data_IF_596954846675
#
_entry.id   IF_596954846675
#
_cell.length_a   1.000
_cell.length_b   1.000
_cell.length_c   1.000
_cell.angle_alpha   90.00
_cell.angle_beta   90.00
_cell.angle_gamma   90.00
#
_symmetry.space_group_name_H-M   'P 1'
#
loop_
_entity.id
_entity.type
_entity.pdbx_description
1 polymer ?
#
# COMPACT_ATOMS: atom_id res chain seq x y z
N UNK A 1 -34.82 -10.86 -6.76
CA UNK A 1 -33.82 -9.69 -6.53
C UNK A 1 -34.52 -8.82 -5.37
N UNK A 2 -35.80 -8.37 -5.42
CA UNK A 2 -36.07 -7.44 -4.30
C UNK A 2 -36.39 -7.90 -3.32
N UNK A 3 -36.64 -9.57 -2.89
CA UNK A 3 -36.89 -9.66 -1.52
C UNK A 3 -35.73 -10.13 -0.80
N UNK A 4 -34.95 -10.58 -1.82
CA UNK A 4 -33.07 -10.81 -0.93
C UNK A 4 -32.69 -9.40 -0.50
N UNK A 5 -32.88 -8.29 -1.52
CA UNK A 5 -32.21 -6.98 -0.41
C UNK A 5 -33.11 -6.52 0.94
N UNK A 6 -34.85 -6.92 1.03
CA UNK A 6 -35.23 -6.68 1.89
C UNK A 6 -34.79 -7.37 3.25
N UNK A 7 -34.44 -8.27 2.85
CA UNK A 7 -33.92 -9.32 3.97
C UNK A 7 -32.76 -8.59 4.70
N UNK A 8 -31.78 -8.28 3.49
CA UNK A 8 -30.27 -7.76 3.85
C UNK A 8 -30.87 -6.64 4.53
N UNK A 9 -31.58 -5.55 4.16
CA UNK A 9 -31.80 -4.27 5.00
C UNK A 9 -32.23 -4.45 6.49
N UNK A 10 -32.96 -5.59 6.55
CA UNK A 10 -33.27 -5.91 7.84
C UNK A 10 -32.19 -6.27 8.66
N UNK A 11 -31.83 -6.61 8.06
CA UNK A 11 -30.39 -7.49 9.13
C UNK A 11 -29.08 -7.01 9.45
N UNK A 12 -28.86 -5.51 8.36
CA UNK A 12 -28.05 -4.50 8.29
C UNK A 12 -28.60 -3.77 9.61
N UNK A 13 -29.96 -3.01 9.78
CA UNK A 13 -30.78 -3.01 10.73
C UNK A 13 -30.84 -3.14 12.26
N UNK A 14 -30.70 -4.66 12.33
CA UNK A 14 -30.63 -5.16 13.51
C UNK A 14 -29.42 -5.37 13.84
N UNK A 15 -28.76 -5.44 13.18
CA UNK A 15 -27.15 -4.81 13.63
C UNK A 15 -26.64 -3.89 14.41
N UNK A 16 -26.69 -3.39 13.50
CA UNK A 16 -26.45 -1.46 13.98
C UNK A 16 -27.34 -0.92 14.90
N UNK A 17 -28.93 -1.35 15.16
CA UNK A 17 -29.77 -1.28 16.73
C UNK A 17 -28.89 -2.12 17.57
N UNK A 18 -28.52 -3.17 17.18
CA UNK A 18 -27.72 -4.09 18.61
C UNK A 18 -26.66 -3.61 19.08
N UNK A 19 -25.34 -2.88 17.95
CA UNK A 19 -24.06 -2.22 17.98
C UNK A 19 -23.96 -1.37 18.97
N UNK A 20 -24.84 -0.39 18.64
CA UNK A 20 -25.60 1.09 18.89
C UNK A 20 -26.35 1.26 20.48
N UNK A 21 -27.06 0.39 21.03
CA UNK A 21 -27.31 -0.12 22.21
C UNK A 21 -26.52 -0.51 23.67
N UNK A 22 -25.34 -1.34 22.90
CA UNK A 22 -23.92 -1.01 23.79
C UNK A 22 -23.33 0.10 24.03
N UNK A 23 -23.30 0.54 23.12
CA UNK A 23 -22.54 2.01 23.64
C UNK A 23 -23.21 3.34 23.93
N UNK A 24 -24.36 3.27 24.02
CA UNK A 24 -25.34 4.09 24.51
C UNK A 24 -25.97 4.50 26.04
N UNK A 25 -25.44 3.38 26.47
CA UNK A 25 -26.13 2.71 28.48
C UNK A 25 -25.34 4.74 28.76
N UNK A 26 -24.33 4.78 28.28
CA UNK A 26 -23.59 5.30 28.80
C UNK A 26 -23.71 7.19 29.04
N UNK A 27 -24.65 8.15 28.41
CA UNK A 27 -25.40 9.33 28.40
C UNK A 27 -26.73 9.37 27.85
N UNK A 28 -27.64 9.61 28.78
CA UNK A 28 -28.81 9.63 28.47
C UNK A 28 -29.33 11.39 27.96
N UNK A 29 -29.41 11.18 27.42
CA UNK A 29 -30.23 12.55 26.04
C UNK A 29 -30.76 11.88 24.83
N UNK A 30 -32.05 10.54 24.88
CA UNK A 30 -32.95 10.06 23.81
C UNK A 30 -33.20 10.86 22.58
N UNK A 31 -33.62 12.25 23.01
CA UNK A 31 -34.14 13.83 21.57
C UNK A 31 -32.91 13.87 20.92
N UNK A 32 -31.88 14.15 21.02
CA UNK A 32 -30.62 14.26 20.24
C UNK A 32 -29.93 12.73 19.33
N UNK A 33 -30.51 11.62 20.02
CA UNK A 33 -30.31 10.81 19.49
C UNK A 33 -31.41 9.92 18.89
N UNK A 34 -32.65 10.44 18.62
CA UNK A 34 -33.78 10.50 17.76
C UNK A 34 -33.41 11.36 16.39
N UNK A 35 -32.77 12.38 16.51
CA UNK A 35 -32.82 13.52 15.48
C UNK A 35 -31.65 12.90 15.02
N UNK A 36 -30.44 12.62 15.39
CA UNK A 36 -29.40 12.27 14.96
C UNK A 36 -29.96 10.84 13.78
N UNK A 37 -30.83 9.88 14.13
CA UNK A 37 -30.65 8.54 13.54
C UNK A 37 -32.00 9.17 12.73
N UNK A 38 -32.90 9.85 12.52
CA UNK A 38 -33.33 10.70 11.56
C UNK A 38 -33.03 11.11 10.55
N UNK A 39 -31.55 12.00 10.59
CA UNK A 39 -30.82 12.56 9.78
C UNK A 39 -30.23 11.90 9.15
N UNK A 40 -29.42 10.39 9.89
CA UNK A 40 -28.45 8.84 9.18
C UNK A 40 -29.53 8.57 7.89
N UNK A 41 -30.67 8.25 8.44
CA UNK A 41 -31.78 7.34 7.80
C UNK A 41 -32.36 8.68 6.30
N UNK A 42 -32.61 9.69 6.54
CA UNK A 42 -32.76 10.84 5.54
C UNK A 42 -31.53 10.52 4.44
N UNK A 43 -30.08 10.22 5.10
CA UNK A 43 -29.22 10.49 4.20
C UNK A 43 -29.03 9.03 3.46
N UNK A 44 -28.96 7.64 3.92
CA UNK A 44 -29.18 6.93 4.14
C UNK A 44 -30.05 6.88 2.42
N UNK A 45 -31.35 7.06 2.68
CA UNK A 45 -32.52 7.00 1.53
C UNK A 45 -32.07 8.01 0.51
N UNK A 46 -31.75 8.96 0.69
CA UNK A 46 -31.29 9.53 -0.57
C UNK A 46 -30.12 8.99 -1.70
N UNK A 47 -29.07 8.46 -0.32
CA UNK A 47 -28.08 7.96 -1.30
C UNK A 47 -28.83 6.25 -1.90
N UNK A 48 -29.72 5.69 -1.49
CA UNK A 48 -30.06 4.57 -2.18
C UNK A 48 -31.06 5.01 -3.50
N UNK A 49 -31.69 6.17 -3.19
CA UNK A 49 -32.72 6.33 -4.85
C UNK A 49 -31.56 7.32 -5.77
N UNK A 50 -30.44 8.01 -5.36
CA UNK A 50 -28.94 8.23 -6.34
C UNK A 50 -28.92 6.59 -7.08
N UNK A 51 -28.49 5.78 -6.27
CA UNK A 51 -27.99 4.41 -6.55
C UNK A 51 -28.93 3.75 -7.26
N UNK A 52 -30.46 3.75 -7.40
CA UNK A 52 -31.44 2.88 -8.51
C UNK A 52 -31.71 3.91 -9.22
N UNK A 53 -31.04 5.69 -9.68
CA UNK A 53 -31.60 6.10 -10.77
C UNK A 53 -30.08 5.90 -11.53
N UNK A 54 -28.97 6.00 -10.99
CA UNK A 54 -27.66 5.19 -11.87
C UNK A 54 -27.51 3.80 -12.04
N UNK A 55 -28.83 2.84 -11.61
CA UNK A 55 -28.32 1.54 -11.98
C UNK A 55 -29.42 1.51 -12.59
N UNK A 56 -30.84 1.95 -13.10
CA UNK A 56 -31.45 2.10 -14.19
C UNK A 56 -31.06 3.09 -15.80
N UNK A 57 -29.90 3.96 -15.33
CA UNK A 57 -29.37 4.54 -16.51
C UNK A 57 -28.07 3.74 -17.21
N UNK A 58 -27.82 2.90 -16.01
CA UNK A 58 -26.67 1.83 -16.93
C UNK A 58 -27.91 0.92 -17.67
N UNK A 59 -28.50 0.28 -17.27
CA UNK A 59 -29.52 -0.36 -17.69
C UNK A 59 -30.02 -0.38 -19.08
N UNK A 60 -30.35 0.79 -19.15
CA UNK A 60 -30.99 1.57 -20.30
C UNK A 60 -30.06 1.79 -21.01
N UNK A 61 -28.46 1.66 -20.57
CA UNK A 61 -27.08 2.44 -21.89
C UNK A 61 -27.24 0.30 -22.30
N UNK A 62 -27.12 -0.35 -21.75
CA UNK A 62 -26.87 -1.61 -22.24
C UNK A 62 -28.06 -2.17 -23.02
N UNK A 63 -29.05 -1.95 -22.71
CA UNK A 63 -30.47 -2.30 -23.95
C UNK A 63 -29.81 -1.54 -25.16
N UNK A 64 -29.77 -0.16 -25.12
CA UNK A 64 -29.00 0.44 -26.37
C UNK A 64 -28.12 -0.40 -27.04
N UNK A 65 -26.88 -0.42 -26.09
CA UNK A 65 -25.58 -0.98 -26.62
C UNK A 65 -26.07 -2.89 -27.80
N UNK A 66 -26.80 -3.66 -26.51
CA UNK A 66 -27.91 -5.01 -27.23
C UNK A 66 -28.64 -4.86 -28.62
N UNK A 67 -29.07 -3.52 -29.26
CA UNK A 67 -30.17 -3.24 -29.50
C UNK A 67 -29.73 -2.70 -30.74
N UNK A 68 -28.26 -1.84 -30.72
CA UNK A 68 -27.73 -0.62 -31.98
C UNK A 68 -26.49 -1.72 -32.03
N UNK A 69 -25.71 -2.89 -31.71
CA UNK A 69 -24.38 -3.40 -32.01
C UNK A 69 -23.09 -3.03 -32.10
N UNK A 70 -22.10 -3.80 -31.96
CA UNK A 70 -20.91 -3.04 -31.54
C UNK A 70 -19.98 -2.58 -32.99
N UNK A 71 -19.43 -1.59 -33.15
CA UNK A 71 -18.24 -1.17 -34.18
C UNK A 71 -17.59 -2.02 -33.78
N UNK A 72 -16.96 -2.57 -35.62
CA UNK A 72 -16.29 -3.51 -35.47
C UNK A 72 -15.06 -3.04 -36.25
N UNK A 73 -13.78 -3.55 -35.10
CA UNK A 73 -12.76 -3.09 -35.32
C UNK A 73 -12.14 -4.15 -36.63
N UNK A 74 -11.49 -3.51 -37.20
CA UNK A 74 -10.26 -4.61 -38.15
C UNK A 74 -8.95 -5.16 -37.60
N UNK A 75 -9.20 -6.79 -38.11
CA UNK A 75 -7.91 -7.38 -38.09
C UNK A 75 -7.05 -7.56 -38.91
N UNK A 76 -5.80 -8.07 -38.50
CA UNK A 76 -4.53 -8.51 -39.26
C UNK A 76 -4.53 -10.04 -38.96
N UNK A 77 -4.31 -10.11 -40.55
CA UNK A 77 -4.47 -12.12 -40.69
C UNK A 77 -3.30 -12.72 -40.03
N UNK A 78 -3.85 -14.24 -39.01
CA UNK A 78 -2.78 -14.97 -38.99
C UNK A 78 -3.08 -16.58 -39.83
N UNK A 79 -2.26 -17.29 -39.76
CA UNK A 79 -2.27 -18.58 -41.04
C UNK A 79 -2.26 -19.16 -39.88
N UNK A 80 -3.36 -20.24 -40.37
CA UNK A 80 -3.26 -21.66 -39.40
C UNK A 80 -3.15 -22.75 -39.83
N UNK A 81 -3.12 -23.91 -39.08
CA UNK A 81 -1.72 -25.16 -38.74
C UNK A 81 -2.31 -26.25 -39.16
N UNK A 82 -1.60 -27.44 -39.21
CA UNK A 82 -1.73 -29.17 -39.42
C UNK A 82 -1.43 -29.90 -38.22
N UNK A 83 -2.17 -30.45 -38.00
CA UNK A 83 -2.75 -32.01 -37.62
C UNK A 83 -1.64 -33.10 -37.03
N UNK A 84 -2.25 -33.55 -35.78
CA UNK A 84 -2.62 -35.23 -35.53
C UNK A 84 -2.58 -35.69 -34.30
N UNK A 85 -3.51 -36.27 -33.29
CA UNK A 85 -3.96 -37.64 -33.35
C UNK A 85 -3.70 -38.54 -33.34
N UNK A 86 -3.45 -39.79 -31.90
CA UNK A 86 -4.65 -40.26 -31.47
C UNK A 86 -4.80 -41.45 -30.43
N UNK A 87 -5.68 -41.96 -29.72
CA UNK A 87 -5.95 -42.95 -29.00
C UNK A 87 -4.97 -43.44 -27.94
N UNK A 88 -5.59 -44.22 -27.05
CA UNK A 88 -6.90 -44.92 -26.54
C UNK A 88 -6.46 -46.09 -24.85
N UNK A 89 -7.81 -45.89 -24.27
CA UNK A 89 -7.62 -47.10 -23.34
C UNK A 89 -7.43 -46.78 -21.90
N UNK A 90 -7.87 -46.90 -20.81
CA UNK A 90 -8.43 -47.31 -19.77
C UNK A 90 -8.71 -48.88 -19.26
N UNK A 91 -8.67 -49.94 -18.55
CA UNK A 91 -9.73 -49.25 -17.57
C UNK A 91 -9.51 -49.81 -15.55
N UNK A 92 -9.80 -49.19 -14.84
CA UNK A 92 -10.80 -49.65 -13.40
C UNK A 92 -10.43 -49.87 -12.19
N UNK A 93 -10.38 -48.88 -11.09
CA UNK A 93 -10.76 -49.72 -9.72
C UNK A 93 -10.44 -50.72 -8.40
N UNK A 94 -9.87 -49.70 -7.35
CA UNK A 94 -10.20 -49.76 -6.07
C UNK A 94 -10.53 -49.30 -5.18
N UNK A 95 -12.14 -49.16 -4.25
CA UNK A 95 -12.37 -48.24 -3.38
C UNK A 95 -11.64 -48.83 -2.29
N UNK A 96 -10.96 -47.36 -1.53
CA UNK A 96 -11.11 -47.77 0.23
C UNK A 96 -10.90 -46.27 1.18
N UNK A 97 -11.62 -46.55 2.02
CA UNK A 97 -12.09 -45.00 2.89
C UNK A 97 -11.79 -46.07 3.98
N UNK A 98 -11.55 -45.20 5.22
CA UNK A 98 -10.54 -43.91 6.13
C UNK A 98 -10.27 -44.13 7.67
N UNK A 99 -8.92 -43.27 7.74
CA UNK A 99 -8.24 -43.00 9.07
C UNK A 99 -7.79 -41.99 9.25
N UNK A 100 -8.39 -41.42 10.13
CA UNK A 100 -7.76 -40.61 11.69
C UNK A 100 -6.87 -39.58 11.52
N UNK A 101 -6.81 -38.17 11.88
CA UNK A 101 -6.17 -36.72 12.12
C UNK A 101 -4.97 -37.74 13.07
N UNK A 102 -4.24 -37.23 13.01
CA UNK A 102 -3.23 -36.49 14.04
C UNK A 102 -2.54 -35.53 13.78
N UNK A 103 -2.55 -34.02 13.88
CA UNK A 103 -1.97 -32.72 13.46
C UNK A 103 -0.40 -33.06 13.89
N UNK A 104 0.67 -32.91 12.88
CA UNK A 104 1.81 -32.71 12.93
C UNK A 104 2.94 -31.74 12.87
N UNK A 105 2.83 -30.48 12.88
CA UNK A 105 4.30 -29.56 12.91
C UNK A 105 4.34 -29.03 11.26
N UNK A 106 3.38 -28.37 11.00
CA UNK A 106 4.08 -27.53 9.59
C UNK A 106 5.27 -27.06 9.26
N UNK A 107 6.11 -27.83 8.49
CA UNK A 107 7.62 -27.16 8.23
C UNK A 107 7.04 -26.15 7.33
N UNK A 108 8.17 -25.29 6.92
CA UNK A 108 8.14 -24.55 5.41
C UNK A 108 8.12 -25.31 4.57
N UNK A 109 6.59 -25.19 4.23
CA UNK A 109 6.70 -25.46 2.40
C UNK A 109 7.33 -24.37 1.84
N UNK A 110 8.52 -24.58 0.74
CA UNK A 110 8.50 -23.57 -0.19
C UNK A 110 8.58 -25.31 -1.45
N UNK A 111 7.50 -25.84 -1.67
CA UNK A 111 7.04 -26.84 -2.46
C UNK A 111 6.60 -26.00 -3.82
N UNK A 112 6.85 -26.13 -4.52
CA UNK A 112 6.35 -25.67 -5.80
C UNK A 112 5.24 -26.67 -6.12
N UNK A 113 4.02 -26.11 -6.21
CA UNK A 113 2.53 -26.71 -5.82
C UNK A 113 2.19 -27.38 -7.37
N UNK A 114 2.63 -28.59 -6.56
CA UNK A 114 2.29 -29.70 -7.71
C UNK A 114 1.20 -29.77 -8.68
N UNK A 115 0.94 -29.68 -10.25
CA UNK A 115 0.56 -29.33 -10.73
C UNK A 115 -1.22 -30.18 -10.70
N UNK A 116 -2.37 -29.57 -10.71
CA UNK A 116 -3.53 -30.37 -10.85
C UNK A 116 -3.12 -31.25 -11.63
N UNK A 117 -3.95 -32.67 -11.70
CA UNK A 117 -3.67 -33.48 -12.65
C UNK A 117 -4.84 -32.85 -14.34
N UNK A 118 -4.07 -33.13 -15.18
CA UNK A 118 -4.91 -32.10 -16.03
C UNK A 118 -4.32 -30.73 -16.71
N UNK A 119 -3.19 -30.45 -15.88
CA UNK A 119 -2.77 -28.77 -16.54
C UNK A 119 -1.02 -29.32 -16.71
N UNK A 120 -1.27 -29.70 -18.35
CA UNK A 120 0.36 -29.66 -18.75
C UNK A 120 0.91 -28.39 -19.29
N UNK A 121 1.90 -28.48 -18.00
CA UNK A 121 2.54 -26.71 -18.24
C UNK A 121 3.40 -26.68 -16.52
N UNK A 122 4.41 -26.52 -16.54
CA UNK A 122 5.05 -25.76 -14.98
C UNK A 122 4.12 -24.88 -14.67
N UNK A 123 3.30 -24.73 -13.64
CA UNK A 123 2.24 -23.86 -12.91
C UNK A 123 3.15 -22.09 -13.15
N UNK A 124 3.01 -21.25 -13.86
CA UNK A 124 3.18 -20.17 -14.15
C UNK A 124 2.62 -19.40 -12.61
N UNK A 125 3.42 -19.49 -11.02
CA UNK A 125 2.89 -18.53 -10.20
C UNK A 125 2.27 -17.42 -10.45
N UNK A 126 1.05 -16.78 -10.50
CA UNK A 126 0.56 -15.27 -11.16
C UNK A 126 1.48 -13.97 -10.31
N UNK A 127 2.01 -15.06 -9.55
CA UNK A 127 2.86 -13.49 -8.51
C UNK A 127 4.25 -14.12 -7.77
N UNK A 128 5.53 -13.84 -8.30
CA UNK A 128 6.74 -13.60 -7.41
C UNK A 128 7.36 -12.81 -7.96
N UNK A 129 8.37 -12.03 -7.40
CA UNK A 129 8.86 -10.55 -7.68
C UNK A 129 8.31 -9.78 -9.11
N UNK A 130 7.45 -10.22 -9.75
CA UNK A 130 7.09 -9.29 -10.84
C UNK A 130 6.40 -8.17 -10.24
N UNK A 131 5.50 -8.56 -9.27
CA UNK A 131 4.54 -7.47 -8.81
C UNK A 131 5.34 -5.96 -8.87
N UNK A 132 6.60 -6.20 -7.70
CA UNK A 132 6.82 -5.01 -7.34
C UNK A 132 7.92 -4.48 -9.06
N UNK A 133 8.37 -5.44 -9.80
CA UNK A 133 8.57 -4.60 -10.96
C UNK A 133 7.30 -4.22 -11.71
N UNK A 134 6.35 -4.63 -12.24
CA UNK A 134 5.12 -3.87 -12.55
C UNK A 134 4.73 -2.75 -11.88
N UNK A 135 5.15 -2.67 -10.54
CA UNK A 135 4.08 -1.34 -9.52
C UNK A 135 5.03 -0.27 -10.31
N UNK A 136 6.14 -0.92 -9.91
CA UNK A 136 7.53 0.24 -10.51
C UNK A 136 6.98 1.00 -11.66
N UNK A 137 7.29 0.12 -12.83
CA UNK A 137 6.75 0.77 -14.29
C UNK A 137 5.44 1.07 -14.21
N UNK A 138 4.38 1.15 -13.98
CA UNK A 138 3.27 1.98 -13.41
C UNK A 138 3.81 2.95 -13.01
N UNK A 139 4.29 3.23 -12.15
CA UNK A 139 5.17 4.11 -11.21
C UNK A 139 5.82 5.59 -12.41
N UNK A 140 6.87 4.44 -13.04
CA UNK A 140 8.09 5.45 -13.81
C UNK A 140 7.00 5.71 -14.89
N UNK A 141 6.29 4.96 -15.52
CA UNK A 141 5.49 5.86 -16.79
C UNK A 141 4.42 6.65 -16.61
N UNK A 142 3.80 6.75 -15.48
CA UNK A 142 3.33 8.15 -15.01
C UNK A 142 3.85 9.29 -14.28
N UNK A 143 4.94 8.94 -13.98
CA UNK A 143 6.30 9.99 -13.81
C UNK A 143 6.59 10.46 -15.17
N UNK A 144 6.89 9.76 -16.04
CA UNK A 144 7.27 10.19 -17.66
C UNK A 144 6.15 11.27 -18.06
N UNK A 145 5.24 10.35 -17.99
CA UNK A 145 3.48 11.79 -18.36
C UNK A 145 3.57 12.40 -17.90
N UNK A 146 3.87 12.99 -16.06
CA UNK A 146 3.13 13.99 -15.29
C UNK A 146 4.82 14.90 -16.35
N UNK A 147 6.03 14.65 -16.09
CA UNK A 147 7.48 15.42 -16.66
C UNK A 147 6.76 15.88 -18.21
N UNK A 148 6.41 14.98 -19.06
CA UNK A 148 5.77 15.54 -20.19
C UNK A 148 4.54 16.52 -20.63
N UNK A 149 4.03 16.09 -19.54
CA UNK A 149 2.72 17.15 -19.70
C UNK A 149 2.70 18.84 -19.19
N UNK A 150 3.94 18.61 -18.15
CA UNK A 150 4.66 20.08 -17.79
C UNK A 150 5.86 20.12 -18.17
N UNK A 151 6.67 20.81 -18.84
CA UNK A 151 7.97 20.68 -19.50
C UNK A 151 8.45 21.81 -18.59
N UNK A 152 7.78 22.25 -18.18
CA UNK A 152 8.49 23.65 -17.41
C UNK A 152 8.49 23.54 -15.36
N UNK A 153 7.48 22.37 -15.35
CA UNK A 153 7.02 21.92 -13.94
C UNK A 153 8.09 21.69 -13.16
N UNK A 154 8.10 21.53 -11.67
CA UNK A 154 8.82 21.35 -11.07
C UNK A 154 9.47 20.08 -10.59
N UNK A 155 8.61 18.94 -11.85
CA UNK A 155 9.33 17.41 -11.44
C UNK A 155 10.48 17.26 -12.33
N UNK A 156 11.43 16.98 -11.74
CA UNK A 156 12.96 16.68 -12.21
C UNK A 156 13.46 15.29 -12.49
N UNK A 157 14.53 14.64 -12.32
CA UNK A 157 15.10 13.05 -12.35
C UNK A 157 14.09 12.29 -11.33
N UNK A 158 13.94 11.33 -12.20
CA UNK A 158 13.59 9.97 -11.23
C UNK A 158 14.85 9.45 -11.27
N UNK A 159 14.82 8.40 -9.97
CA UNK A 159 15.48 6.98 -9.46
C UNK A 159 14.87 6.12 -8.53
N UNK A 160 15.22 4.98 -9.03
CA UNK A 160 14.83 4.05 -7.44
C UNK A 160 15.53 3.45 -6.78
N UNK A 161 15.62 3.14 -5.87
CA UNK A 161 16.18 2.61 -4.71
C UNK A 161 15.92 1.35 -4.27
N UNK A 162 16.59 0.48 -5.28
CA UNK A 162 16.21 -0.67 -5.06
C UNK A 162 17.23 -1.49 -4.12
N UNK A 163 16.21 -2.13 -2.55
CA UNK A 163 16.82 -2.90 -1.62
C UNK A 163 16.79 -3.74 -2.24
N UNK A 164 18.51 -5.23 -2.62
CA UNK A 164 18.31 -6.05 -2.26
C UNK A 164 19.51 -7.14 -2.31
N UNK A 165 19.56 -8.46 -1.82
CA UNK A 165 19.96 -8.76 -0.90
C UNK A 165 20.99 -10.09 -2.16
N UNK A 166 20.87 -10.07 -3.73
CA UNK A 166 21.29 -10.78 -4.25
C UNK A 166 21.40 -10.19 -5.87
N UNK A 167 20.99 -8.89 -6.48
CA UNK A 167 21.05 -8.21 -7.28
C UNK A 167 22.06 -7.71 -7.84
N UNK A 168 22.06 -8.25 -9.53
CA UNK A 168 23.31 -8.01 -10.04
C UNK A 168 22.81 -7.00 -11.19
N UNK A 169 23.53 -6.17 -11.57
CA UNK A 169 23.66 -4.64 -12.90
C UNK A 169 22.86 -5.91 -13.88
N UNK A 170 22.08 -5.51 -14.81
CA UNK A 170 20.97 -6.17 -16.08
C UNK A 170 20.72 -6.96 -16.04
N UNK A 171 20.01 -7.63 -14.28
CA UNK A 171 19.36 -8.73 -14.08
C UNK A 171 18.24 -8.07 -13.53
N UNK A 172 17.21 -8.62 -12.96
CA UNK A 172 16.00 -8.50 -11.93
C UNK A 172 16.20 -9.45 -11.00
N UNK A 173 15.07 -9.41 -10.07
CA UNK A 173 15.34 -9.80 -8.89
C UNK A 173 15.67 -11.50 -8.87
N UNK A 174 14.90 -11.88 -10.21
CA UNK A 174 14.69 -13.36 -10.38
C UNK A 174 15.78 -13.94 -11.92
N UNK A 175 16.88 -12.82 -11.84
CA UNK A 175 17.92 -13.44 -13.07
C UNK A 175 17.66 -12.90 -14.66
N UNK A 176 16.29 -12.29 -14.59
CA UNK A 176 16.01 -11.80 -16.32
C UNK A 176 16.69 -10.84 -16.72
N UNK A 177 16.54 -10.39 -17.30
CA UNK A 177 17.16 -9.01 -18.00
C UNK A 177 16.13 -7.94 -16.94
N UNK A 178 16.98 -6.98 -16.20
CA UNK A 178 16.79 -6.28 -15.73
C UNK A 178 15.87 -4.73 -15.87
N UNK A 179 14.93 -4.30 -15.60
CA UNK A 179 14.30 -3.55 -15.56
C UNK A 179 15.24 -1.95 -15.21
N UNK A 180 16.52 -2.39 -14.64
CA UNK A 180 17.10 -0.78 -14.88
C UNK A 180 17.94 -0.32 -15.43
N UNK A 181 18.10 -1.24 -16.94
CA UNK A 181 18.09 -0.49 -18.00
C UNK A 181 16.87 0.41 -18.60
N UNK A 182 15.93 0.49 -18.04
CA UNK A 182 14.53 0.70 -18.28
C UNK A 182 14.61 2.02 -17.37
N UNK A 183 14.83 1.98 -16.04
CA UNK A 183 14.19 2.83 -15.15
C UNK A 183 15.68 3.03 -14.05
N UNK A 184 15.78 4.11 -14.39
CA UNK A 184 16.83 4.61 -13.38
C UNK A 184 17.09 4.20 -12.38
N UNK A 185 18.29 3.15 -11.97
CA UNK A 185 18.17 2.54 -10.13
C UNK A 185 19.45 2.87 -9.60
N UNK A 186 19.28 2.97 -8.15
CA UNK A 186 20.60 2.92 -7.67
C UNK A 186 20.11 1.70 -6.49
N UNK A 187 21.42 0.96 -6.41
CA UNK A 187 21.52 -0.39 -5.76
C UNK A 187 21.65 -0.09 -4.13
N UNK A 188 21.00 -0.78 -3.36
CA UNK A 188 21.39 -0.51 -1.69
C UNK A 188 21.23 -1.83 -1.19
N UNK A 189 22.16 -2.29 -0.12
CA UNK A 189 22.11 -3.61 0.53
C UNK A 189 21.05 -3.68 1.31
N UNK A 190 20.18 -5.41 0.94
CA UNK A 190 18.64 -4.96 1.60
C UNK A 190 19.82 -5.36 2.91
N UNK A 191 19.57 -5.58 4.22
CA UNK A 191 19.47 -5.96 5.53
C UNK A 191 19.11 -7.11 5.53
N UNK A 192 20.13 -7.95 5.93
CA UNK A 192 20.36 -8.86 6.06
C UNK A 192 18.95 -9.79 7.43
N UNK A 193 17.59 -10.50 7.27
CA UNK A 193 17.10 -10.49 8.87
C UNK A 193 17.55 -10.65 9.88
N UNK A 194 17.63 -9.75 10.87
CA UNK A 194 17.90 -10.35 12.26
C UNK A 194 18.98 -10.30 12.48
N UNK A 195 20.21 -9.74 11.42
CA UNK A 195 21.43 -9.58 11.61
C UNK A 195 21.96 -9.21 12.57
N UNK A 196 21.95 -7.93 13.03
CA UNK A 196 21.65 -7.26 14.00
C UNK A 196 21.58 -7.75 15.57
N UNK A 197 20.68 -9.02 15.43
CA UNK A 197 20.43 -9.98 16.62
C UNK A 197 21.25 -11.12 16.99
N UNK A 198 22.11 -11.25 16.07
CA UNK A 198 22.83 -12.54 15.78
C UNK A 198 24.08 -12.26 16.81
N UNK A 199 24.84 -13.27 17.41
CA UNK A 199 26.07 -13.41 18.10
C UNK A 199 27.09 -12.56 17.43
N UNK A 200 27.80 -11.64 17.66
CA UNK A 200 28.74 -10.61 17.15
C UNK A 200 28.08 -9.54 16.05
N UNK A 201 26.85 -9.55 16.34
CA UNK A 201 26.19 -8.24 15.40
C UNK A 201 25.84 -7.56 16.79
N UNK A 202 25.67 -6.16 15.70
CA UNK A 202 25.35 -4.90 17.11
C UNK A 202 24.34 -5.00 17.28
N UNK A 203 23.91 -4.99 18.46
CA UNK A 203 22.15 -5.49 19.40
C UNK A 203 21.50 -4.07 19.39
N UNK A 204 22.21 -2.74 18.77
CA UNK A 204 21.46 -1.26 18.65
C UNK A 204 20.92 -1.89 16.96
N UNK A 205 21.16 -2.45 16.49
CA UNK A 205 20.98 -2.75 15.19
C UNK A 205 19.71 -4.00 14.67
N UNK A 206 19.44 -4.64 16.25
CA UNK A 206 18.72 -5.87 16.07
C UNK A 206 17.09 -5.53 15.25
N UNK A 207 16.94 -5.63 14.09
CA UNK A 207 15.56 -5.28 13.20
C UNK A 207 14.37 -6.41 13.59
N UNK A 208 15.02 -7.80 14.21
CA UNK A 208 14.28 -8.84 14.12
C UNK A 208 13.71 -9.50 12.99
N UNK A 209 14.23 -8.83 12.12
CA UNK A 209 13.98 -9.72 10.51
C UNK A 209 12.70 -8.47 9.98
N UNK A 210 12.49 -7.79 10.38
CA UNK A 210 11.26 -6.33 10.15
C UNK A 210 11.68 -6.46 8.86
N UNK A 211 10.82 -6.49 7.51
CA UNK A 211 11.73 -6.44 6.18
C UNK A 211 11.17 -4.58 5.98
N UNK A 212 10.49 -4.30 6.57
CA UNK A 212 9.96 -2.58 6.49
C UNK A 212 10.95 -1.54 6.94
N UNK A 213 12.44 -2.32 8.04
CA UNK A 213 13.69 -1.27 8.16
C UNK A 213 14.51 -1.02 6.82
N UNK A 214 14.64 -2.03 5.80
CA UNK A 214 14.87 -1.59 4.53
C UNK A 214 14.62 -0.16 4.21
N UNK A 215 13.45 0.50 4.63
CA UNK A 215 13.30 2.07 3.92
C UNK A 215 14.29 2.90 4.27
N UNK A 216 14.77 3.20 5.91
CA UNK A 216 15.59 4.10 6.25
C UNK A 216 16.95 3.79 6.26
N UNK A 217 17.01 2.14 6.16
CA UNK A 217 18.20 1.64 6.01
C UNK A 217 19.26 1.98 4.72
N UNK A 218 17.99 1.67 3.52
CA UNK A 218 18.67 1.94 1.75
C UNK A 218 18.89 3.59 1.75
N UNK A 219 17.64 4.56 2.67
CA UNK A 219 17.93 5.95 2.31
C UNK A 219 19.10 6.46 2.86
N UNK A 220 19.69 5.71 3.69
CA UNK A 220 21.31 5.47 4.74
C UNK A 220 22.32 5.19 3.85
N UNK A 221 21.84 4.52 3.17
CA UNK A 221 23.45 3.85 1.78
C UNK A 221 23.24 4.50 0.92
N UNK A 222 21.84 5.21 0.51
CA UNK A 222 21.47 5.84 -1.13
C UNK A 222 22.40 7.26 -0.63
N UNK A 223 22.31 7.72 -0.10
CA UNK A 223 23.07 9.01 1.17
C UNK A 223 24.53 8.92 1.20
N UNK A 224 25.10 7.75 1.79
CA UNK A 224 26.15 7.74 1.77
C UNK A 224 27.12 7.23 0.50
N UNK A 225 26.40 6.54 -0.32
CA UNK A 225 26.76 6.31 -1.72
C UNK A 225 27.00 7.22 -2.23
N UNK A 226 25.85 8.01 -2.41
CA UNK A 226 25.96 9.77 -2.98
C UNK A 226 27.46 10.38 -2.22
N UNK A 227 27.55 10.39 -1.07
CA UNK A 227 28.66 11.27 -0.31
C UNK A 227 29.82 10.71 -0.77
N UNK A 228 30.19 9.46 -1.13
CA UNK A 228 31.47 8.77 -1.45
C UNK A 228 31.41 9.23 -3.32
N UNK A 229 30.75 9.49 -4.02
CA UNK A 229 30.57 9.55 -5.25
C UNK A 229 30.29 8.01 -6.12
N UNK A 230 29.84 7.19 -4.99
CA UNK A 230 30.12 5.92 -5.98
C UNK A 230 28.52 5.97 -6.75
N UNK A 231 27.86 6.48 -6.59
CA UNK A 231 26.68 6.62 -7.76
C UNK A 231 25.95 8.17 -8.02
N UNK A 232 25.39 8.16 -9.06
CA UNK A 232 25.25 9.82 -9.44
C UNK A 232 24.77 10.77 -8.46
N UNK A 233 25.21 11.69 -8.75
CA UNK A 233 24.58 13.33 -7.69
C UNK A 233 22.92 13.57 -7.82
N UNK A 234 21.93 13.64 -7.04
CA UNK A 234 20.84 14.68 -7.09
C UNK A 234 21.29 15.67 -7.26
N UNK A 235 20.67 16.29 -8.48
CA UNK A 235 21.10 17.60 -8.67
C UNK A 235 19.99 18.84 -8.32
N UNK A 236 18.73 18.03 -8.04
CA UNK A 236 17.90 18.74 -7.62
C UNK A 236 17.85 18.90 -6.00
N UNK A 237 17.27 20.08 -5.33
CA UNK A 237 17.47 20.80 -4.24
C UNK A 237 16.35 20.19 -3.15
N UNK A 238 15.75 19.55 -3.87
CA UNK A 238 14.47 18.81 -3.19
C UNK A 238 14.46 17.32 -4.00
N UNK A 239 13.57 16.20 -2.68
CA UNK A 239 13.18 15.28 -3.62
C UNK A 239 12.01 14.77 -3.03
N UNK A 240 11.31 14.22 -3.96
CA UNK A 240 9.85 13.70 -3.34
C UNK A 240 10.07 12.06 -3.07
N UNK A 241 10.39 11.33 -1.61
CA UNK A 241 10.23 9.91 -1.26
C UNK A 241 8.86 9.48 -1.71
N UNK A 242 8.88 8.41 -2.68
CA UNK A 242 7.41 7.83 -2.74
C UNK A 242 7.60 6.29 -2.80
N UNK A 243 6.43 5.39 -2.85
CA UNK A 243 6.56 4.39 -2.77
C UNK A 243 6.05 3.31 -4.41
N UNK A 244 6.40 2.27 -4.59
CA UNK A 244 6.15 1.45 -5.86
C UNK A 244 4.76 1.78 -6.62
N UNK A 245 4.01 1.63 -5.13
CA UNK A 245 2.34 1.65 -5.47
C UNK A 245 1.81 3.05 -5.84
N UNK A 246 2.37 4.12 -5.59
CA UNK A 246 1.70 5.79 -5.90
C UNK A 246 2.08 5.58 -7.55
N UNK A 247 0.45 5.80 -7.65
CA UNK A 247 0.55 6.73 -9.39
C UNK A 247 0.11 8.43 -9.82
N UNK A 248 1.46 8.69 -10.07
CA UNK A 248 1.18 10.57 -10.58
C UNK A 248 0.10 10.51 -11.57
N UNK A 249 -0.96 11.17 -10.67
CA UNK A 249 -2.20 12.02 -11.21
C UNK A 249 -1.86 12.96 -12.28
N UNK A 250 -1.04 14.12 -11.24
CA UNK A 250 -0.96 15.60 -12.22
C UNK A 250 0.24 15.68 -11.67
N UNK A 251 0.61 17.22 -12.46
CA UNK A 251 2.49 17.59 -11.97
C UNK A 251 1.90 18.28 -10.51
N UNK A 252 3.14 17.56 -9.52
CA UNK A 252 2.97 18.02 -8.48
C UNK A 252 3.72 19.33 -7.95
N UNK A 253 3.24 19.94 -7.52
CA UNK A 253 4.02 21.42 -7.01
C UNK A 253 4.44 21.31 -5.85
N UNK A 254 6.13 22.26 -5.84
CA UNK A 254 7.25 22.23 -4.91
C UNK A 254 6.24 22.57 -3.82
N UNK A 255 5.97 22.63 -2.75
CA UNK A 255 5.50 23.18 -1.73
C UNK A 255 6.36 23.58 -0.16
N UNK A 256 7.20 22.47 -0.83
CA UNK A 256 8.68 22.29 0.31
C UNK A 256 9.47 23.43 0.28
N UNK A 257 9.69 24.04 1.82
CA UNK A 257 11.25 24.94 1.99
C UNK A 257 12.08 24.07 2.17
N UNK A 258 13.17 24.58 2.87
CA UNK A 258 15.30 24.18 2.91
C UNK A 258 14.90 23.41 5.08
N UNK A 259 13.27 24.14 5.21
CA UNK A 259 13.44 24.06 6.92
C UNK A 259 11.54 23.33 6.79
N UNK A 260 10.87 23.36 6.29
CA UNK A 260 9.61 22.75 6.26
C UNK A 260 9.16 21.82 4.99
N UNK A 261 9.13 20.69 5.22
CA UNK A 261 9.21 19.43 4.21
C UNK A 261 7.49 19.42 3.76
N UNK A 262 7.15 18.41 3.40
CA UNK A 262 5.27 18.49 2.45
C UNK A 262 5.32 16.85 3.09
N UNK A 263 4.29 16.56 3.23
CA UNK A 263 4.08 15.11 3.56
C UNK A 263 2.19 15.21 3.18
N UNK A 264 1.78 14.13 3.21
CA UNK A 264 0.59 13.48 3.73
C UNK A 264 0.58 13.30 4.98
N UNK A 265 -0.24 13.83 5.64
CA UNK A 265 -1.68 13.03 6.96
C UNK A 265 -2.01 12.06 7.11
N UNK A 266 -1.22 10.57 7.76
CA UNK A 266 -1.69 9.74 8.32
C UNK A 266 -2.89 9.91 9.29
N UNK A 267 -3.98 9.62 9.02
CA UNK A 267 -4.79 9.81 10.15
C UNK A 267 -4.54 9.24 10.98
N UNK A 268 -4.18 7.58 11.18
CA UNK A 268 -4.07 6.59 12.19
C UNK A 268 -2.79 7.10 13.02
N UNK A 269 -2.01 8.32 13.18
CA UNK A 269 -0.49 8.50 13.31
C UNK A 269 -0.82 9.87 14.20
N UNK A 270 -1.73 10.18 15.13
CA UNK A 270 -1.71 10.79 16.02
C UNK A 270 -1.64 10.23 16.86
N UNK A 271 -0.13 11.45 17.43
CA UNK A 271 0.55 11.21 18.63
C UNK A 271 0.22 11.58 19.85
N UNK A 272 -0.71 12.55 20.12
CA UNK A 272 -1.57 13.20 21.08
C UNK A 272 -2.80 11.84 21.54
N UNK A 273 -2.86 11.24 20.87
CA UNK A 273 -4.27 9.94 21.15
C UNK A 273 -3.56 9.02 22.46
N UNK A 274 -4.49 8.86 23.34
CA UNK A 274 -4.18 8.89 24.60
C UNK A 274 -3.77 7.41 24.40
N UNK A 275 -3.78 6.19 23.83
CA UNK A 275 -2.80 4.83 23.55
C UNK A 275 -1.75 5.16 23.39
N UNK A 276 -1.26 6.68 22.29
CA UNK A 276 0.15 6.76 21.75
C UNK A 276 1.19 7.73 22.37
N UNK A 277 0.19 8.84 23.10
CA UNK A 277 1.18 9.60 23.78
C UNK A 277 2.04 9.64 24.50
N UNK A 278 1.86 8.15 25.57
CA UNK A 278 2.68 7.74 26.74
C UNK A 278 3.96 7.40 26.02
N UNK A 279 3.75 6.58 24.92
CA UNK A 279 4.95 5.82 24.09
C UNK A 279 5.54 6.87 23.21
N UNK A 280 5.16 7.68 22.56
CA UNK A 280 6.13 9.05 21.97
C UNK A 280 6.38 9.94 23.23
N UNK A 281 5.74 10.16 24.12
CA UNK A 281 6.80 11.34 25.52
C UNK A 281 7.96 10.21 25.81
N UNK A 282 8.07 9.14 26.04
CA UNK A 282 9.11 7.91 26.72
C UNK A 282 10.41 8.20 25.14
N UNK A 283 10.30 8.55 24.09
CA UNK A 283 11.21 9.25 23.30
C UNK A 283 11.74 10.80 23.92
N UNK A 284 11.31 11.09 24.54
CA UNK A 284 12.00 12.74 24.65
C UNK A 284 11.09 13.90 24.04
N UNK A 285 9.62 13.37 23.58
CA UNK A 285 9.30 14.75 22.73
C UNK A 285 7.50 14.75 23.43
N UNK A 286 7.37 16.00 23.35
CA UNK A 286 6.06 16.99 23.67
C UNK A 286 4.87 15.93 22.25
N UNK A 287 3.91 14.96 22.24
CA UNK A 287 3.29 14.40 21.47
C UNK A 287 2.77 16.02 20.20
N UNK A 288 2.67 16.88 20.72
CA UNK A 288 2.37 17.82 19.66
C UNK A 288 2.93 18.69 18.86
N UNK A 289 4.14 18.24 19.10
CA UNK A 289 4.93 18.69 18.13
C UNK A 289 5.85 17.70 16.72
N UNK A 290 4.68 16.61 17.09
CA UNK A 290 5.07 15.45 16.22
C UNK A 290 4.14 15.54 14.94
N UNK A 291 3.87 15.64 13.65
CA UNK A 291 3.14 15.58 12.74
C UNK A 291 2.86 14.03 12.48
N UNK A 292 1.86 13.95 12.09
CA UNK A 292 1.26 12.85 11.70
C UNK A 292 1.91 12.47 10.33
N UNK A 293 2.96 12.40 10.05
CA UNK A 293 3.96 12.25 8.46
C UNK A 293 4.48 10.90 8.90
N UNK A 294 4.92 10.03 7.53
CA UNK A 294 5.90 9.10 7.45
C UNK A 294 6.88 9.24 6.17
N UNK A 295 7.92 9.16 6.27
CA UNK A 295 8.92 9.23 5.14
C UNK A 295 8.08 9.08 3.58
N UNK A 296 7.08 8.60 3.34
CA UNK A 296 6.23 8.84 1.98
C UNK A 296 4.97 8.51 1.80
N UNK A 297 4.34 9.51 1.03
CA UNK A 297 4.84 10.78 -0.12
C UNK A 297 5.27 11.96 1.18
N UNK A 298 6.42 12.22 0.83
CA UNK A 298 7.48 13.26 1.44
C UNK A 298 7.65 14.07 0.85
N UNK A 299 7.76 15.40 0.45
CA UNK A 299 8.78 15.84 -0.13
C UNK A 299 9.58 16.87 0.24
N UNK A 300 10.96 16.81 0.49
CA UNK A 300 11.84 17.46 1.93
C UNK A 300 13.08 18.18 0.79
N UNK A 301 13.44 18.90 1.21
CA UNK A 301 14.89 19.43 1.01
C UNK A 301 16.54 18.53 1.41
N UNK A 302 17.32 18.14 0.41
CA UNK A 302 18.02 17.32 0.26
C UNK A 302 18.59 17.65 1.88
N UNK A 303 19.51 18.51 1.78
CA UNK A 303 20.07 18.95 3.24
C UNK A 303 19.50 18.47 4.49
N UNK A 304 18.46 18.78 4.33
CA UNK A 304 17.33 18.39 5.55
C UNK A 304 17.26 16.50 5.86
N UNK A 305 16.77 16.09 4.50
CA UNK A 305 16.77 14.51 4.69
C UNK A 305 18.27 14.19 4.90
N UNK A 306 19.49 14.22 4.78
CA UNK A 306 20.62 14.21 5.31
C UNK A 306 20.80 13.76 6.64
N UNK A 307 20.39 14.83 7.18
CA UNK A 307 20.05 15.76 8.49
C UNK A 307 19.56 14.70 9.36
N UNK A 308 18.10 14.35 8.98
CA UNK A 308 17.20 13.22 9.42
C UNK A 308 17.43 11.85 9.47
N UNK A 309 18.08 11.53 8.10
CA UNK A 309 18.39 10.04 8.19
C UNK A 309 18.75 9.62 9.57
N UNK A 310 19.89 9.82 9.57
CA UNK A 310 20.83 9.20 10.92
C UNK A 310 19.96 9.06 12.05
N UNK A 311 18.81 9.82 12.12
CA UNK A 311 18.02 10.04 13.57
C UNK A 311 16.94 8.81 13.38
N UNK A 312 16.25 9.18 12.21
CA UNK A 312 15.20 7.74 11.70
C UNK A 312 15.70 6.51 11.69
N UNK A 313 16.42 5.81 10.79
CA UNK A 313 17.12 5.10 11.25
C UNK A 313 17.72 4.48 12.42
N UNK A 314 18.27 5.31 13.73
CA UNK A 314 18.51 5.20 14.93
C UNK A 314 16.86 4.35 15.66
N UNK A 315 16.05 5.72 15.94
CA UNK A 315 15.06 5.79 16.38
C UNK A 315 14.17 4.07 15.78
N UNK A 316 13.84 4.29 14.32
CA UNK A 316 13.31 2.81 13.83
C UNK A 316 14.13 1.74 14.64
N UNK A 317 15.32 1.47 14.78
CA UNK A 317 15.69 0.51 15.59
C UNK A 317 15.80 0.31 16.98
N UNK A 318 15.38 1.32 17.78
CA UNK A 318 15.02 1.86 19.38
C UNK A 318 13.61 1.31 19.40
N UNK A 319 12.61 1.58 18.49
CA UNK A 319 11.42 1.67 18.61
C UNK A 319 10.86 0.00 18.42
N UNK A 320 11.59 -0.84 17.05
CA UNK A 320 11.76 -2.22 17.05
C UNK A 320 11.94 -3.23 18.34
N UNK A 321 12.75 -2.49 19.00
CA UNK A 321 13.47 -3.18 20.40
C UNK A 321 12.87 -2.93 21.89
N UNK A 322 11.94 -1.73 21.87
CA UNK A 322 10.49 -1.66 22.44
C UNK A 322 9.55 -2.62 22.45
N UNK A 323 9.39 -3.60 23.25
CA UNK A 323 8.42 -4.34 22.97
C UNK A 323 7.11 -3.90 22.90
N UNK A 324 6.64 -2.71 23.86
CA UNK A 324 5.43 -1.79 23.75
C UNK A 324 4.87 -1.43 22.60
N UNK A 325 6.58 -0.73 21.90
CA UNK A 325 6.08 0.43 20.74
C UNK A 325 6.29 -0.21 19.76
N UNK A 326 7.12 -1.46 19.50
CA UNK A 326 6.85 -2.16 18.46
C UNK A 326 5.85 -3.37 17.97
N UNK A 327 4.85 -3.17 19.60
CA UNK A 327 3.52 -3.71 19.17
C UNK A 327 2.16 -2.87 18.78
N UNK A 328 2.39 -1.85 19.44
CA UNK A 328 1.64 -0.55 19.30
C UNK A 328 1.42 0.27 18.12
N UNK A 329 2.64 0.17 17.58
CA UNK A 329 3.25 1.23 16.40
C UNK A 329 3.10 -0.22 14.86
N UNK A 330 3.25 -1.43 15.11
CA UNK A 330 3.31 -2.66 14.47
C UNK A 330 4.33 -2.29 12.84
N UNK A 331 3.21 -2.24 11.72
CA UNK A 331 4.23 -2.54 10.71
C UNK A 331 4.53 -0.98 10.20
N UNK A 332 3.72 0.43 10.90
CA UNK A 332 4.19 1.76 10.52
C UNK A 332 4.94 2.13 11.09
N UNK A 333 5.64 1.16 12.40
CA UNK A 333 6.91 1.45 13.04
C UNK A 333 7.97 2.47 12.73
N UNK A 334 8.53 2.04 11.23
CA UNK A 334 9.73 3.00 10.46
C UNK A 334 9.30 4.74 10.28
N UNK A 335 7.74 5.00 10.04
CA UNK A 335 7.29 6.19 10.02
C UNK A 335 7.20 6.44 10.99
N UNK A 336 7.07 6.06 12.29
CA UNK A 336 7.13 6.97 13.38
C UNK A 336 8.68 6.97 13.38
N UNK A 337 9.46 6.16 13.26
CA UNK A 337 11.12 6.65 13.50
C UNK A 337 11.20 7.81 12.84
N UNK A 338 10.73 8.12 11.60
CA UNK A 338 10.71 8.97 10.86
C UNK A 338 10.34 10.23 11.45
N UNK A 339 8.80 10.45 11.74
CA UNK A 339 8.46 11.35 12.21
C UNK A 339 9.12 12.02 13.70
N UNK A 340 9.53 11.15 14.50
CA UNK A 340 10.58 11.52 15.73
C UNK A 340 11.77 11.98 15.56
N UNK A 341 12.41 11.40 14.51
CA UNK A 341 13.46 12.06 14.04
C UNK A 341 13.09 13.35 13.70
N UNK A 342 12.09 14.23 12.76
CA UNK A 342 12.10 15.13 12.43
C UNK A 342 11.57 16.50 13.35
N UNK A 343 11.13 15.33 14.62
CA UNK A 343 10.88 16.63 15.85
C UNK A 343 12.23 16.66 16.09
N UNK A 344 13.10 15.60 16.82
CA UNK A 344 14.21 15.90 17.45
C UNK A 344 15.01 17.04 16.61
N UNK A 345 15.25 17.55 15.60
CA UNK A 345 15.74 18.75 14.71
C UNK A 345 14.60 19.71 14.45
N UNK A 346 13.42 19.50 15.53
CA UNK A 346 12.79 20.60 15.29
C UNK A 346 11.60 20.95 13.84
N UNK A 347 11.72 19.64 13.39
CA UNK A 347 11.08 20.25 11.91
C UNK A 347 9.59 20.06 11.95
N UNK A 348 8.65 20.92 11.19
CA UNK A 348 7.53 20.62 11.35
C UNK A 348 7.20 20.33 9.69
N UNK A 349 6.05 19.54 9.20
CA UNK A 349 5.45 19.25 8.43
C UNK A 349 4.77 20.01 7.30
N UNK A 350 4.50 20.84 6.56
CA UNK A 350 3.24 21.00 5.84
C UNK A 350 2.21 19.90 5.55
N UNK A 351 1.53 19.31 6.35
CA UNK A 351 0.44 18.12 5.88
C UNK A 351 -0.66 18.55 4.83
N UNK A 352 -0.61 17.67 3.55
CA UNK A 352 -1.57 18.24 2.36
C UNK A 352 -2.27 17.01 2.42
N UNK A 353 -3.67 16.90 2.59
CA UNK A 353 -4.65 16.26 2.57
C UNK A 353 -4.84 15.93 0.58
N UNK A 354 -4.28 16.62 0.04
CA UNK A 354 -4.55 16.71 -1.55
C UNK A 354 -3.40 15.93 -2.08
N UNK A 355 -2.25 15.66 -1.03
CA UNK A 355 -0.70 14.74 -1.31
C UNK A 355 -1.31 13.37 -2.25
N UNK A 356 -2.18 12.44 -1.39
CA UNK A 356 -2.56 11.11 -1.38
C UNK A 356 -3.71 11.14 -1.54
N UNK A 357 -4.37 10.09 -2.26
CA UNK A 357 -5.71 9.60 -2.29
C UNK A 357 -5.59 8.25 -1.66
N UNK A 358 -6.04 7.23 -0.81
CA UNK A 358 -6.14 5.83 -0.61
C UNK A 358 -7.65 5.68 -0.46
N UNK A 359 -8.54 5.53 -1.77
CA UNK A 359 -9.65 5.43 -1.33
C UNK A 359 -10.53 3.93 -0.66
N UNK A 360 -9.66 2.76 -0.96
CA UNK A 360 -9.83 1.59 -0.50
C UNK A 360 -9.74 1.76 1.25
N UNK A 361 -8.92 2.76 1.50
CA UNK A 361 -9.52 3.04 3.37
C UNK A 361 -10.73 3.65 3.74
N UNK A 362 -11.03 2.74 4.98
CA UNK A 362 -12.36 4.00 5.50
C UNK A 362 -12.24 5.20 5.98
N UNK A 363 -11.03 5.98 5.76
CA UNK A 363 -10.91 7.00 6.20
C UNK A 363 -10.48 8.07 5.22
N UNK A 364 -11.16 7.61 3.64
CA UNK A 364 -10.79 8.96 2.72
C UNK A 364 -12.27 8.51 1.80
N UNK A 365 -13.77 8.59 1.85
CA UNK A 365 -14.45 8.59 1.40
C UNK A 365 -14.96 9.63 0.24
N UNK A 366 -14.30 11.08 0.47
CA UNK A 366 -14.59 11.98 0.14
C UNK A 366 -13.09 13.27 0.67
N UNK A 367 -12.70 13.71 -0.84
CA UNK A 367 -11.41 14.40 -0.65
C UNK A 367 -12.58 15.88 -1.05
N UNK A 368 -11.96 16.75 -0.78
CA UNK A 368 -11.78 18.28 -0.95
C UNK A 368 -11.04 18.56 -1.92
N UNK A 369 -11.09 18.19 -3.23
CA UNK A 369 -10.66 18.12 -4.24
C UNK A 369 -9.50 17.02 -4.99
N UNK A 370 -8.78 17.59 -6.10
CA UNK A 370 -8.02 16.44 -7.08
C UNK A 370 -6.73 15.61 -6.01
N UNK A 371 -6.51 14.71 -5.91
CA UNK A 371 -5.47 14.37 -5.11
C UNK A 371 -3.91 14.40 -6.81
N UNK A 372 -3.11 14.38 -5.61
CA UNK A 372 -1.89 14.33 -6.62
C UNK A 372 -1.71 13.04 -7.17
N UNK A 373 -1.61 12.09 -6.27
CA UNK A 373 -1.08 10.60 -6.05
C UNK A 373 -2.10 10.40 -5.59
N UNK A 374 -2.27 8.81 -6.25
CA UNK A 374 -3.16 7.54 -5.60
C UNK A 374 -2.40 6.27 -5.45
N UNK A 375 -2.89 6.31 -4.38
CA UNK A 375 -2.00 5.36 -3.09
C UNK A 375 -2.83 3.92 -3.55
N UNK A 376 -2.91 2.40 -3.97
CA UNK A 376 -3.32 1.57 -5.14
C UNK A 376 -3.03 0.33 -3.99
N UNK A 377 -2.61 0.20 -2.79
CA UNK A 377 -1.80 -0.88 -1.99
C UNK A 377 -3.05 -1.47 -1.17
N UNK A 378 -3.97 -0.04 -1.02
CA UNK A 378 -5.39 -0.68 0.17
C UNK A 378 -5.87 -1.37 -0.67
N UNK A 379 -6.67 -2.57 -0.18
CA UNK A 379 -7.21 -3.73 -1.03
C UNK A 379 -8.62 -3.56 -1.33
N UNK A 380 -9.41 -3.49 -2.55
CA UNK A 380 -10.70 -3.93 -2.01
C UNK A 380 -11.07 -4.95 -1.75
N UNK A 381 -11.41 -5.01 -0.38
CA UNK A 381 -12.01 -6.25 0.38
C UNK A 381 -13.45 -6.78 -0.06
N UNK A 382 -13.24 -8.30 -0.39
CA UNK A 382 -14.52 -9.52 -0.53
C UNK A 382 -14.78 -9.77 0.66
N UNK A 383 -15.88 -10.16 0.57
CA UNK A 383 -16.42 -11.23 1.84
C UNK A 383 -16.73 -11.82 1.24
N UNK A 384 -16.51 -13.09 1.95
CA UNK A 384 -16.44 -14.83 1.00
C UNK A 384 -17.51 -14.98 -0.10
N UNK A 385 -18.79 -14.24 -0.16
CA UNK A 385 -19.79 -13.90 -1.33
C UNK A 385 -19.13 -13.15 -2.58
N UNK A 386 -17.65 -12.64 -2.50
CA UNK A 386 -17.46 -11.36 -3.14
C UNK A 386 -17.97 -10.32 -3.32
N UNK A 387 -18.42 -9.95 -2.38
CA UNK A 387 -19.07 -8.48 -2.28
C UNK A 387 -17.61 -7.52 -1.81
N UNK A 388 -17.91 -6.13 -2.53
CA UNK A 388 -16.39 -5.51 -2.13
C UNK A 388 -16.88 -4.93 -0.61
N UNK A 389 -15.99 -4.84 0.37
CA UNK A 389 -16.07 -4.47 1.23
C UNK A 389 -14.75 -3.23 1.56
N UNK A 390 -15.47 -2.26 2.47
CA UNK A 390 -13.76 -1.18 2.85
C UNK A 390 -13.40 -1.73 4.35
N UNK A 391 -12.57 -1.43 4.31
CA UNK A 391 -11.24 -2.00 5.91
C UNK A 391 -12.40 -2.67 6.80
N UNK A 392 -11.82 -4.03 6.87
CA UNK A 392 -11.76 -4.75 7.85
C UNK A 392 -10.80 -5.03 8.30
N UNK A 393 -9.78 -4.22 8.43
CA UNK A 393 -7.89 -4.76 9.13
C UNK A 393 -8.59 -5.11 10.72
#
# INVERSE_FOLDING_TARGET
MLMALSVLLLVTMLFITHNSLDSAVVRGDSDQQRQWMAQQFSRIHSSQLRLEERLQAIDGRLDGLVSNGLPQASQPLLAQPASAAADTVAPERGLRQPSAAKEGRAKRHARGSASAAGCEGERRPYHDSLYQAWQTRIMYYHYQRQRAADPCGEVGGFTRMLNSATWRPGEDATGQPGDDAEIPTVLVDQLTPGSGCREGGDSDTCDFGFPVMNRPHGVAQLLAKMGRGEVPQIVEDYVLITETDHVFLRPLPNRATPQRPVCYPFGYMKAEAPELRPIVSRYGFDPSVVDPCGPSPVLIHLPLLRRLTPGWLRLSFALKRDDEASRVFGWVLEMWGYTLAAAQLGVRHECVEQLQQEPSSLWHTELDGEPYIYHYTFGLEFTTDGLPVTGVG
#
